data_IF_294582727212
#
_entry.id   IF_294582727212
#
_cell.length_a   1.000
_cell.length_b   1.000
_cell.length_c   1.000
_cell.angle_alpha   90.00
_cell.angle_beta   90.00
_cell.angle_gamma   90.00
#
_symmetry.space_group_name_H-M   'P 1'
#
loop_
_entity.id
_entity.type
_entity.pdbx_description
1 polymer ?
#
# COMPACT_ATOMS: atom_id res chain seq x y z
N UNK A 1 -1.51 6.07 1.97
CA UNK A 1 -0.77 5.46 0.85
C UNK A 1 0.54 6.26 0.61
N UNK A 2 0.55 7.22 -0.10
CA UNK A 2 1.98 8.00 -0.44
C UNK A 2 2.84 8.14 0.69
N UNK A 3 2.22 9.00 1.91
CA UNK A 3 3.07 9.04 3.30
C UNK A 3 3.97 8.14 3.72
N UNK A 4 3.16 6.94 3.60
CA UNK A 4 3.95 5.80 4.30
C UNK A 4 4.56 4.81 3.19
N UNK A 5 4.37 5.13 1.85
CA UNK A 5 5.42 4.46 1.12
C UNK A 5 7.07 5.35 0.59
N UNK A 6 6.62 6.93 1.10
CA UNK A 6 7.85 7.68 1.01
C UNK A 6 8.73 7.93 2.48
N UNK A 7 8.01 6.86 3.57
CA UNK A 7 8.70 6.60 4.63
C UNK A 7 10.60 5.97 4.23
N UNK A 8 11.53 6.32 5.15
CA UNK A 8 12.62 6.41 4.93
C UNK A 8 13.31 4.74 4.84
N UNK A 9 12.45 3.98 5.76
CA UNK A 9 12.12 2.28 5.78
C UNK A 9 11.96 1.92 4.50
N UNK A 10 10.81 2.71 3.31
CA UNK A 10 10.19 2.23 2.89
C UNK A 10 10.40 2.47 1.58
N UNK A 11 10.40 4.01 1.46
CA UNK A 11 11.09 4.80 0.05
C UNK A 11 10.59 4.05 -1.41
N UNK A 12 9.53 3.37 -1.82
CA UNK A 12 9.08 3.12 -2.79
C UNK A 12 8.57 3.86 -3.60
N UNK A 13 8.28 5.07 -3.10
CA UNK A 13 7.61 6.50 -3.90
C UNK A 13 8.05 7.25 -3.49
N UNK A 14 8.20 8.60 -3.98
CA UNK A 14 8.24 10.29 -3.51
C UNK A 14 7.34 11.26 -4.74
N UNK A 15 7.22 12.35 -3.71
CA UNK A 15 6.37 13.46 -4.44
C UNK A 15 7.28 14.14 -4.98
N UNK A 16 6.87 15.01 -6.34
CA UNK A 16 7.87 15.41 -7.47
C UNK A 16 8.80 16.60 -6.15
N UNK A 17 9.78 16.47 -6.85
CA UNK A 17 10.80 17.85 -6.47
C UNK A 17 10.32 18.77 -7.35
N UNK A 18 10.14 19.54 -7.03
CA UNK A 18 9.89 21.63 -7.83
C UNK A 18 11.45 21.74 -7.27
N UNK A 19 11.98 22.49 -8.21
CA UNK A 19 13.06 22.66 -8.41
C UNK A 19 13.48 24.32 -7.31
N UNK A 20 13.91 24.50 -6.29
CA UNK A 20 14.41 25.25 -5.59
C UNK A 20 13.24 25.17 -4.23
N UNK A 21 12.71 24.32 -4.32
CA UNK A 21 12.06 23.45 -2.80
C UNK A 21 12.93 23.35 -2.04
N UNK A 22 12.76 24.00 -0.52
CA UNK A 22 13.87 23.33 0.46
C UNK A 22 13.35 22.24 1.00
N UNK A 23 13.41 21.19 1.32
CA UNK A 23 12.55 20.07 2.15
C UNK A 23 12.88 20.20 3.74
N UNK A 24 13.98 20.79 4.08
CA UNK A 24 14.20 21.13 5.54
C UNK A 24 15.03 22.59 5.18
N UNK A 25 14.93 23.60 6.08
CA UNK A 25 15.79 24.48 6.76
C UNK A 25 16.95 23.84 7.09
N UNK A 26 17.68 23.14 7.63
CA UNK A 26 18.49 22.41 8.31
C UNK A 26 19.31 21.12 7.95
N UNK A 27 18.52 21.11 7.53
CA UNK A 27 18.63 18.96 6.57
C UNK A 27 18.62 18.69 5.15
N UNK A 28 19.38 19.24 4.16
CA UNK A 28 19.80 19.16 2.95
C UNK A 28 18.86 18.03 2.13
N UNK A 29 19.49 17.03 3.13
CA UNK A 29 18.72 15.59 2.58
C UNK A 29 17.13 15.02 2.73
N UNK A 30 16.51 15.92 3.30
CA UNK A 30 15.28 15.62 4.45
C UNK A 30 14.00 15.70 3.15
N UNK A 31 13.48 14.92 2.50
CA UNK A 31 12.26 14.99 1.52
C UNK A 31 11.24 14.34 2.27
N UNK A 32 10.05 15.19 2.49
CA UNK A 32 8.98 15.53 3.31
C UNK A 32 8.00 15.01 1.86
N UNK A 33 6.72 14.58 2.43
CA UNK A 33 5.39 14.02 1.56
C UNK A 33 4.72 15.57 2.30
N UNK A 34 5.19 16.26 1.83
CA UNK A 34 4.32 17.90 2.50
C UNK A 34 3.07 18.07 1.50
N UNK A 35 2.92 17.45 0.51
CA UNK A 35 1.87 17.93 -0.51
C UNK A 35 0.52 16.88 0.39
N UNK A 36 0.66 15.56 0.21
CA UNK A 36 -0.09 14.43 0.94
C UNK A 36 0.00 14.82 2.28
N UNK A 37 0.55 15.17 3.07
CA UNK A 37 0.16 15.87 4.27
C UNK A 37 -0.72 16.66 4.28
N UNK A 38 -0.54 17.91 3.21
CA UNK A 38 -1.42 18.95 3.94
C UNK A 38 -2.68 18.57 3.47
N UNK A 39 -2.99 17.81 2.44
CA UNK A 39 -3.88 16.89 1.80
C UNK A 39 -5.05 16.13 2.98
N UNK A 40 -3.90 15.39 3.79
CA UNK A 40 -4.89 14.86 4.75
C UNK A 40 -5.35 15.90 5.81
N UNK A 41 -4.86 16.91 5.96
CA UNK A 41 -5.32 17.78 6.93
C UNK A 41 -6.53 18.70 6.30
N UNK A 42 -6.63 19.18 4.86
CA UNK A 42 -7.59 19.76 4.60
C UNK A 42 -8.23 19.01 4.48
N UNK A 43 -8.72 17.53 4.13
CA UNK A 43 -9.41 16.66 4.17
C UNK A 43 -10.23 16.56 5.47
N UNK A 44 -9.55 16.85 6.88
CA UNK A 44 -10.20 17.21 8.00
C UNK A 44 -11.33 18.49 7.92
N UNK A 45 -11.22 19.36 7.62
CA UNK A 45 -12.00 20.88 7.25
C UNK A 45 -13.11 19.99 6.70
N UNK A 46 -12.65 19.71 5.34
CA UNK A 46 -14.45 18.92 4.13
C UNK A 46 -14.81 18.38 5.62
N UNK A 47 -14.70 17.25 6.15
CA UNK A 47 -15.43 16.14 7.10
C UNK A 47 -15.76 17.31 8.05
N UNK A 48 -15.22 18.45 8.81
CA UNK A 48 -15.91 18.84 9.45
C UNK A 48 -17.20 19.80 8.99
N UNK A 49 -17.21 20.50 7.55
CA UNK A 49 -18.02 20.98 6.91
C UNK A 49 -19.80 20.24 6.83
N UNK A 50 -19.34 18.66 6.66
CA UNK A 50 -20.44 17.82 6.79
C UNK A 50 -21.12 17.93 7.97
N UNK A 51 -20.54 18.12 9.30
CA UNK A 51 -21.31 17.85 10.60
C UNK A 51 -22.29 19.29 10.10
N UNK A 52 -22.00 20.70 10.03
CA UNK A 52 -22.52 21.57 10.44
C UNK A 52 -23.70 21.56 8.60
N UNK A 53 -23.53 20.73 7.44
CA UNK A 53 -24.59 20.41 6.75
C UNK A 53 -25.68 19.68 7.54
N UNK A 54 -25.16 18.76 7.68
CA UNK A 54 -26.52 17.76 9.06
C UNK A 54 -27.21 18.69 9.70
N UNK A 55 -26.82 19.40 10.62
CA UNK A 55 -27.25 20.67 11.68
C UNK A 55 -28.29 21.31 11.06
N UNK A 56 -27.78 21.55 9.95
CA UNK A 56 -28.43 22.41 9.45
C UNK A 56 -29.92 21.68 8.72
N UNK A 57 -29.83 20.51 8.42
CA UNK A 57 -31.29 19.82 8.16
C UNK A 57 -32.61 19.91 8.90
N UNK A 58 -32.93 20.46 10.40
CA UNK A 58 -33.83 20.36 10.80
C UNK A 58 -34.69 21.80 11.42
N UNK A 59 -35.01 22.64 10.62
CA UNK A 59 -34.99 23.83 10.18
C UNK A 59 -37.09 24.19 11.03
N UNK A 60 -36.90 24.86 11.79
CA UNK A 60 -38.41 24.77 12.52
C UNK A 60 -39.28 25.14 11.49
N UNK A 61 -40.58 24.40 11.81
CA UNK A 61 -41.84 24.68 10.77
C UNK A 61 -41.26 25.10 9.19
N UNK A 62 -41.52 26.27 8.49
CA UNK A 62 -41.76 26.01 7.38
C UNK A 62 -40.54 26.84 6.86
N UNK A 63 -40.07 27.50 7.67
CA UNK A 63 -38.04 27.54 7.60
C UNK A 63 -37.98 28.69 8.92
N UNK A 64 -36.78 29.02 9.52
CA UNK A 64 -35.60 29.28 10.03
C UNK A 64 -34.43 29.68 8.90
N UNK A 65 -33.63 30.77 9.57
CA UNK A 65 -32.84 31.10 8.95
C UNK A 65 -31.29 30.95 9.41
N UNK A 66 -31.14 30.14 10.44
CA UNK A 66 -29.88 29.78 11.02
C UNK A 66 -28.60 29.22 10.09
N UNK A 67 -29.26 28.26 9.12
CA UNK A 67 -28.16 27.85 7.83
C UNK A 67 -27.81 28.60 7.26
N UNK A 68 -28.24 30.24 6.72
CA UNK A 68 -27.91 30.75 6.18
C UNK A 68 -26.45 31.49 6.33
N UNK A 69 -26.48 31.95 7.94
CA UNK A 69 -24.57 32.04 8.34
C UNK A 69 -23.79 31.31 8.20
N UNK A 70 -24.12 29.87 8.31
CA UNK A 70 -23.24 28.74 8.37
C UNK A 70 -22.38 28.53 7.21
N UNK A 71 -24.27 28.38 6.54
CA UNK A 71 -24.13 27.99 4.53
C UNK A 71 -22.82 28.85 4.05
N UNK A 72 -22.89 30.19 4.36
CA UNK A 72 -21.74 31.45 3.73
C UNK A 72 -20.11 31.29 3.93
N UNK A 73 -19.99 29.92 5.00
CA UNK A 73 -19.20 29.96 5.26
C UNK A 73 -18.44 28.60 4.52
N UNK A 74 -19.56 27.53 4.97
CA UNK A 74 -19.66 26.39 4.49
C UNK A 74 -19.16 26.06 2.96
N UNK A 75 -20.19 26.29 1.98
CA UNK A 75 -20.35 26.78 0.88
C UNK A 75 -19.30 26.87 0.08
N UNK A 76 -18.75 27.80 0.42
CA UNK A 76 -17.61 28.56 -0.69
C UNK A 76 -16.11 27.51 -0.19
N UNK A 77 -15.88 27.83 1.03
CA UNK A 77 -14.53 27.15 1.87
C UNK A 77 -14.73 25.43 1.25
N UNK A 78 -15.86 24.80 1.48
CA UNK A 78 -15.65 23.27 0.98
C UNK A 78 -15.44 22.87 -0.58
N UNK A 79 -16.10 24.14 -1.11
CA UNK A 79 -15.55 24.20 -2.82
C UNK A 79 -14.64 24.24 -2.90
N UNK A 80 -14.04 25.29 -2.65
CA UNK A 80 -12.33 26.03 -2.54
C UNK A 80 -11.63 24.61 -2.54
N UNK A 81 -11.77 24.53 -1.06
CA UNK A 81 -10.86 23.34 -0.02
C UNK A 81 -10.81 22.10 -1.26
N UNK A 82 -12.35 21.34 -2.21
CA UNK A 82 -12.13 20.35 -2.45
C UNK A 82 -11.11 20.58 -4.00
N UNK A 83 -11.64 21.68 -4.63
CA UNK A 83 -10.94 22.08 -6.10
C UNK A 83 -9.47 21.80 -6.02
N UNK A 84 -8.73 22.67 -4.93
CA UNK A 84 -7.26 22.26 -4.39
C UNK A 84 -6.83 21.12 -4.18
N UNK A 85 -7.41 20.53 -3.69
CA UNK A 85 -7.27 19.31 -3.04
C UNK A 85 -7.36 18.33 -4.07
N UNK A 86 -8.34 18.67 -4.80
CA UNK A 86 -8.64 17.64 -6.72
C UNK A 86 -6.99 18.09 -7.53
N UNK A 87 -7.00 18.99 -7.56
CA UNK A 87 -6.17 20.32 -8.38
C UNK A 87 -4.22 19.63 -7.85
N UNK A 88 -4.37 19.49 -6.40
CA UNK A 88 -2.69 18.87 -5.70
C UNK A 88 -2.77 17.59 -6.04
N UNK A 89 -3.70 16.71 -5.69
CA UNK A 89 -3.95 15.10 -5.38
C UNK A 89 -3.20 14.87 -6.92
N UNK A 90 -3.91 15.08 -8.59
CA UNK A 90 -3.53 15.33 -9.00
C UNK A 90 -2.06 15.93 -9.61
N UNK A 91 -1.76 16.39 -9.63
CA UNK A 91 -0.53 17.21 -9.65
C UNK A 91 0.79 16.28 -9.25
N UNK A 92 0.64 15.70 -7.83
CA UNK A 92 1.08 14.43 -6.89
C UNK A 92 1.44 13.34 -7.79
N UNK A 93 -0.06 13.04 -8.19
CA UNK A 93 0.05 11.31 -8.55
C UNK A 93 0.78 11.96 -10.17
N UNK A 94 0.71 12.99 -10.90
CA UNK A 94 1.05 12.73 -12.53
C UNK A 94 2.56 12.53 -12.77
N UNK A 95 2.88 13.50 -11.65
CA UNK A 95 4.84 13.55 -11.03
C UNK A 95 4.96 12.98 -9.86
N UNK A 96 4.19 11.68 -9.49
CA UNK A 96 5.12 10.64 -8.78
C UNK A 96 6.16 10.17 -9.02
N UNK A 97 6.82 10.31 -8.14
CA UNK A 97 8.55 9.10 -8.45
C UNK A 97 8.36 7.74 -8.19
N UNK A 98 8.11 6.89 -8.90
CA UNK A 98 8.14 5.78 -8.46
C UNK A 98 9.28 5.08 -8.57
N UNK A 99 9.68 4.27 -7.92
CA UNK A 99 11.30 2.76 -7.48
C UNK A 99 10.95 1.56 -7.20
N UNK A 100 11.00 0.67 -8.61
CA UNK A 100 10.59 -0.52 -8.75
C UNK A 100 11.60 -0.65 -8.36
N UNK A 101 12.73 -0.91 -8.26
CA UNK A 101 13.93 -1.73 -7.74
C UNK A 101 14.24 -1.51 -6.26
N UNK A 102 13.82 -0.48 -5.47
CA UNK A 102 13.46 -0.44 -4.15
C UNK A 102 12.06 -1.02 -3.64
N UNK A 103 10.96 -1.14 -4.48
CA UNK A 103 9.85 -2.24 -4.02
C UNK A 103 10.28 -3.31 -4.15
N UNK A 104 11.35 -4.06 -5.05
CA UNK A 104 11.76 -5.20 -5.32
C UNK A 104 12.74 -6.08 -3.84
N UNK A 105 13.41 -5.07 -3.93
CA UNK A 105 14.47 -4.95 -2.55
C UNK A 105 13.61 -5.16 -1.51
N UNK A 106 12.39 -4.48 -1.16
CA UNK A 106 11.09 -4.59 0.08
C UNK A 106 10.52 -5.92 0.01
N UNK A 107 10.06 -6.27 -1.46
CA UNK A 107 9.47 -7.64 -1.48
C UNK A 107 10.59 -8.93 -0.76
N UNK A 108 11.71 -8.58 -1.07
CA UNK A 108 12.63 -9.91 -0.33
C UNK A 108 13.23 -9.42 0.84
N UNK A 109 12.86 -8.17 1.57
CA UNK A 109 13.35 -7.93 3.15
C UNK A 109 13.09 -9.55 4.05
N UNK A 110 11.96 -9.69 4.05
CA UNK A 110 11.72 -11.76 4.28
C UNK A 110 12.31 -12.31 4.30
N UNK A 111 13.30 -12.43 3.38
CA UNK A 111 14.08 -13.01 3.02
C UNK A 111 13.52 -14.82 2.10
N UNK A 112 12.22 -14.08 1.72
CA UNK A 112 11.32 -14.93 0.98
C UNK A 112 9.91 -15.43 1.92
N UNK A 113 10.05 -15.32 2.92
CA UNK A 113 8.99 -15.83 4.27
C UNK A 113 7.38 -15.48 3.36
N UNK A 114 7.37 -14.60 2.59
CA UNK A 114 5.95 -14.64 2.06
C UNK A 114 5.23 -15.45 1.30
N UNK A 115 6.21 -16.36 0.51
CA UNK A 115 6.11 -17.62 -0.36
C UNK A 115 5.58 -18.86 0.85
N UNK A 116 5.72 -18.37 2.14
CA UNK A 116 5.05 -19.42 2.64
C UNK A 116 3.82 -20.41 2.73
N UNK A 117 2.78 -19.12 2.78
CA UNK A 117 1.55 -20.06 2.34
C UNK A 117 1.16 -20.63 1.38
N UNK A 118 1.70 -20.03 -0.40
CA UNK A 118 2.36 -20.71 -1.48
C UNK A 118 2.90 -22.60 -1.25
N UNK A 119 3.65 -22.44 -0.62
CA UNK A 119 4.63 -23.84 -0.44
C UNK A 119 3.62 -24.46 0.42
N UNK A 120 3.24 -24.23 1.44
CA UNK A 120 1.96 -24.96 2.45
C UNK A 120 0.98 -25.94 1.23
N UNK A 121 0.28 -25.06 0.12
CA UNK A 121 -0.75 -25.35 -0.69
C UNK A 121 -0.09 -26.36 -1.62
N UNK A 122 0.74 -26.11 -1.94
CA UNK A 122 1.57 -26.95 -2.79
C UNK A 122 2.55 -28.33 -2.31
N UNK A 123 2.37 -28.49 -1.29
CA UNK A 123 2.64 -29.54 -0.36
C UNK A 123 1.85 -30.54 -0.30
N UNK A 124 0.47 -29.98 -0.15
CA UNK A 124 -0.71 -30.33 0.16
C UNK A 124 -1.43 -31.07 -1.02
N UNK A 125 -0.97 -30.22 -1.50
CA UNK A 125 -1.33 -30.75 -3.39
C UNK A 125 -0.79 -31.99 -4.00
N UNK A 126 0.59 -31.79 -3.32
CA UNK A 126 1.70 -32.90 -3.54
C UNK A 126 0.71 -34.43 -2.53
N UNK A 127 -0.07 -33.99 -2.02
CA UNK A 127 -0.52 -35.56 -0.98
C UNK A 127 -0.13 -35.24 0.38
N UNK A 128 0.66 -34.02 0.83
CA UNK A 128 0.83 -34.49 2.50
C UNK A 128 -0.06 -33.46 3.68
N UNK A 129 -0.61 -34.68 4.44
CA UNK A 129 -1.31 -33.59 5.46
C UNK A 129 -1.34 -32.46 5.71
N UNK A 130 -2.78 -31.53 5.70
CA UNK A 130 -2.39 -30.15 5.79
C UNK A 130 -2.09 -29.83 7.03
N UNK A 131 -2.15 -30.65 8.64
CA UNK A 131 -1.94 -30.07 9.65
C UNK A 131 -0.10 -30.49 9.46
N UNK A 132 0.55 -31.58 9.10
CA UNK A 132 1.68 -31.89 8.61
C UNK A 132 2.38 -30.84 7.88
N UNK A 133 1.75 -30.25 6.91
CA UNK A 133 2.62 -29.22 6.03
C UNK A 133 2.84 -27.90 6.86
N UNK A 134 1.68 -27.79 7.40
CA UNK A 134 1.87 -26.62 8.43
C UNK A 134 2.59 -26.15 9.11
N UNK A 135 3.01 -27.55 9.95
CA UNK A 135 3.92 -27.83 10.92
C UNK A 135 5.50 -27.81 10.53
N UNK A 136 5.72 -28.36 9.51
CA UNK A 136 6.82 -28.35 8.69
C UNK A 136 6.90 -26.87 7.83
N UNK A 137 5.85 -26.31 7.20
CA UNK A 137 6.28 -24.61 6.91
C UNK A 137 6.87 -23.43 7.95
N UNK A 138 5.92 -24.05 9.15
CA UNK A 138 6.55 -23.07 10.32
C UNK A 138 7.36 -23.27 10.81
N UNK A 139 8.20 -24.47 11.36
CA UNK A 139 9.47 -24.71 11.55
C UNK A 139 10.50 -24.43 10.85
N UNK A 140 10.53 -24.29 9.64
CA UNK A 140 11.41 -23.81 8.31
C UNK A 140 11.40 -22.24 8.24
N UNK A 141 10.39 -21.51 8.39
CA UNK A 141 9.59 -20.05 8.56
C UNK A 141 10.48 -19.69 9.45
N UNK A 142 10.33 -20.24 10.93
CA UNK A 142 10.86 -19.82 12.79
C UNK A 142 12.69 -20.23 12.18
N UNK A 143 12.89 -21.25 11.53
CA UNK A 143 14.39 -21.88 11.56
C UNK A 143 15.41 -20.45 10.54
N UNK A 144 14.65 -20.24 9.46
CA UNK A 144 15.27 -19.39 8.20
C UNK A 144 15.91 -17.79 9.21
N UNK A 145 15.66 -17.11 9.35
CA UNK A 145 16.16 -16.06 9.99
C UNK A 145 17.26 -16.57 11.25
N UNK A 146 17.27 -17.17 11.83
CA UNK A 146 17.86 -17.59 13.11
C UNK A 146 18.96 -17.68 12.43
N UNK A 147 18.88 -18.88 11.26
CA UNK A 147 20.24 -19.56 10.73
C UNK A 147 20.98 -18.31 9.17
N UNK A 148 20.00 -17.28 9.66
CA UNK A 148 20.81 -16.51 8.56
C UNK A 148 20.87 -17.04 6.93
N UNK A 149 20.11 -17.87 6.92
CA UNK A 149 19.79 -18.35 5.47
C UNK A 149 18.59 -17.67 5.29
N UNK A 150 18.17 -17.66 3.62
CA UNK A 150 16.67 -17.13 3.10
C UNK A 150 16.11 -18.41 3.66
N UNK A 151 14.58 -17.64 3.34
CA UNK A 151 13.27 -19.32 3.86
C UNK A 151 13.24 -20.52 2.65
N UNK A 152 13.52 -19.70 0.48
CA UNK A 152 13.67 -20.58 -0.11
C UNK A 152 15.30 -21.98 -0.08
N UNK A 153 16.29 -21.19 0.72
CA UNK A 153 17.51 -21.90 1.13
C UNK A 153 16.96 -22.88 2.08
N UNK A 154 16.69 -22.74 2.99
CA UNK A 154 16.15 -23.53 4.01
C UNK A 154 15.14 -25.01 3.34
N UNK A 155 14.31 -24.75 2.80
CA UNK A 155 13.10 -25.04 1.99
C UNK A 155 13.57 -26.05 1.30
N UNK A 156 14.50 -25.65 0.27
CA UNK A 156 15.07 -26.32 -0.91
C UNK A 156 16.48 -27.21 -0.39
N UNK A 157 16.42 -27.49 1.09
CA UNK A 157 17.39 -28.17 1.73
C UNK A 157 16.65 -29.18 2.15
N UNK A 158 15.53 -29.17 2.61
CA UNK A 158 14.48 -30.35 3.19
C UNK A 158 14.19 -31.20 2.70
N UNK A 159 14.98 -32.18 3.23
CA UNK A 159 14.30 -33.82 2.10
C UNK A 159 13.24 -34.28 1.68
N UNK A 160 12.46 -33.54 3.47
CA UNK A 160 10.55 -34.07 3.09
C UNK A 160 9.82 -32.77 1.59
N UNK A 161 10.48 -32.11 1.41
CA UNK A 161 9.94 -30.86 0.54
C UNK A 161 10.38 -31.81 -0.83
N UNK A 162 11.75 -31.69 -1.08
CA UNK A 162 12.52 -32.28 -2.20
C UNK A 162 11.92 -33.69 -2.79
N UNK A 163 11.41 -34.47 -1.83
CA UNK A 163 10.94 -35.92 -2.16
C UNK A 163 9.62 -35.45 -2.77
N UNK A 164 8.92 -34.51 -2.72
CA UNK A 164 7.54 -34.17 -2.95
C UNK A 164 7.88 -33.03 -4.07
N UNK A 165 8.75 -31.83 -4.54
CA UNK A 165 8.80 -31.10 -5.12
C UNK A 165 10.03 -31.01 -5.89
N UNK A 166 10.09 -31.02 -7.03
CA UNK A 166 11.38 -30.56 -7.44
C UNK A 166 11.73 -29.12 -7.58
N UNK A 167 13.23 -28.90 -7.89
CA UNK A 167 13.72 -27.18 -7.91
C UNK A 167 13.07 -26.16 -9.02
N UNK A 168 12.34 -26.76 -9.74
CA UNK A 168 11.14 -26.53 -11.40
C UNK A 168 10.22 -25.87 -10.26
N UNK A 169 9.38 -26.62 -9.31
CA UNK A 169 8.62 -26.48 -8.67
C UNK A 169 9.26 -25.70 -7.48
N UNK A 170 10.18 -25.63 -7.18
CA UNK A 170 10.45 -24.31 -6.09
C UNK A 170 10.67 -22.95 -6.55
N UNK A 171 11.06 -22.76 -7.75
CA UNK A 171 11.58 -22.16 -8.34
C UNK A 171 10.08 -21.05 -8.68
N UNK A 172 9.00 -21.83 -9.34
CA UNK A 172 7.75 -21.15 -9.28
C UNK A 172 7.60 -20.83 -8.01
N UNK A 173 7.45 -21.27 -7.23
CA UNK A 173 6.58 -21.51 -6.02
C UNK A 173 7.44 -19.82 -5.40
N UNK A 174 8.60 -19.66 -5.36
CA UNK A 174 8.97 -18.56 -4.67
C UNK A 174 9.07 -17.11 -6.18
N UNK A 175 8.49 -17.68 -7.27
CA UNK A 175 8.63 -16.36 -8.15
C UNK A 175 7.47 -15.17 -7.97
N UNK A 176 7.19 -14.07 -7.64
CA UNK A 176 6.26 -13.35 -7.35
C UNK A 176 5.71 -12.66 -8.34
N UNK A 177 6.11 -13.17 -9.30
CA UNK A 177 4.88 -12.67 -10.45
C UNK A 177 3.58 -13.72 -10.51
N UNK A 178 3.99 -14.87 -10.37
CA UNK A 178 3.05 -15.86 -9.91
C UNK A 178 1.69 -15.42 -9.28
N UNK A 179 2.07 -14.05 -8.66
CA UNK A 179 0.67 -13.17 -7.68
C UNK A 179 0.19 -12.14 -8.66
N UNK A 180 0.86 -12.08 -9.44
CA UNK A 180 0.38 -11.21 -10.43
C UNK A 180 -0.77 -11.54 -11.75
N UNK A 181 -0.49 -12.94 -11.81
CA UNK A 181 -1.53 -13.29 -12.89
C UNK A 181 -2.65 -13.03 -13.11
N UNK A 182 -3.71 -12.57 -12.30
CA UNK A 182 -5.07 -11.85 -12.46
C UNK A 182 -5.04 -10.22 -12.42
N UNK A 183 -3.81 -9.71 -12.92
CA UNK A 183 -3.66 -8.38 -12.72
C UNK A 183 -4.34 -7.50 -14.39
N UNK A 184 -4.35 -8.40 -15.47
CA UNK A 184 -4.76 -8.25 -16.46
C UNK A 184 -6.50 -8.02 -16.64
N UNK A 185 -6.97 -9.45 -15.86
CA UNK A 185 -8.02 -9.63 -15.68
C UNK A 185 -8.87 -8.24 -14.54
N UNK A 186 -8.09 -7.99 -13.94
CA UNK A 186 -8.11 -6.56 -12.64
C UNK A 186 -8.47 -5.20 -13.34
N UNK A 187 -7.27 -5.30 -14.31
CA UNK A 187 -7.59 -4.16 -15.24
C UNK A 187 -8.80 -3.70 -16.38
N UNK A 188 -8.97 -5.20 -16.71
CA UNK A 188 -10.08 -4.65 -17.27
C UNK A 188 -11.39 -4.95 -17.05
N UNK A 189 -11.52 -5.38 -15.30
CA UNK A 189 -12.44 -4.99 -14.96
C UNK A 189 -13.31 -3.37 -14.62
N UNK A 190 -12.10 -2.36 -14.52
CA UNK A 190 -11.97 -1.60 -14.60
C UNK A 190 -11.76 -0.08 -15.27
N UNK A 191 -12.27 -0.72 -16.69
CA UNK A 191 -12.15 -0.29 -17.82
C UNK A 191 -10.67 0.21 -18.23
N UNK A 192 -9.87 -0.25 -17.40
CA UNK A 192 -8.27 0.13 -18.24
C UNK A 192 -8.39 -1.20 -19.32
N UNK A 193 -7.55 -0.76 -20.12
CA UNK A 193 -6.75 -1.76 -21.52
C UNK A 193 -4.99 -1.55 -21.11
N UNK A 194 -4.61 -2.58 -20.23
CA UNK A 194 -2.94 -2.15 -20.60
C UNK A 194 -2.60 -3.19 -21.87
#
# INVERSE_FOLDING_TARGET
ELRHLQRTEVGETAEPIVAGNQGSSAMPHKRNPHASERISGLARLLRGYAVIGLENVSLWHERDISHSSTERVIFPDACIVLDYMLAEMTEIIEHLEVYPDRMRHNLNLTGGLIFSQPLLLALVDAGMDRKAAYQLVQDLALAAPVQGHSFREVVAANHLIRDLLDEAALDRLFDPWNQLRYVDTGFERVGLKI
#
